data_IF_188476508856
#
_entry.id   IF_188476508856
#
_cell.length_a   1.000
_cell.length_b   1.000
_cell.length_c   1.000
_cell.angle_alpha   90.00
_cell.angle_beta   90.00
_cell.angle_gamma   90.00
#
_symmetry.space_group_name_H-M   'P 1'
#
loop_
_entity.id
_entity.type
_entity.pdbx_description
1 polymer ?
#
# COMPACT_ATOMS: atom_id res chain seq x y z
N UNK A 1 -22.78 20.19 -17.67
CA UNK A 1 -23.24 20.54 -16.28
C UNK A 1 -23.34 19.62 -15.63
N UNK A 2 -23.44 18.27 -15.38
CA UNK A 2 -23.52 17.40 -14.41
C UNK A 2 -21.85 16.93 -14.25
N UNK A 3 -21.12 17.11 -14.71
CA UNK A 3 -19.57 16.54 -14.41
C UNK A 3 -19.04 17.73 -13.38
N UNK A 4 -19.00 18.74 -13.68
CA UNK A 4 -18.47 19.95 -12.60
C UNK A 4 -18.98 19.50 -11.01
N UNK A 5 -20.41 19.33 -10.72
CA UNK A 5 -20.83 19.65 -9.56
C UNK A 5 -19.94 18.27 -8.44
N UNK A 6 -20.32 17.14 -8.86
CA UNK A 6 -19.66 15.70 -8.57
C UNK A 6 -18.51 16.07 -7.94
N UNK A 7 -17.38 16.79 -8.84
CA UNK A 7 -15.94 17.36 -8.32
C UNK A 7 -15.99 17.89 -7.12
N UNK A 8 -16.94 19.05 -7.33
CA UNK A 8 -16.55 20.33 -6.33
C UNK A 8 -17.03 19.73 -4.98
N UNK A 9 -17.93 18.92 -4.84
CA UNK A 9 -18.51 17.84 -3.76
C UNK A 9 -17.60 17.17 -2.79
N UNK A 10 -16.76 16.34 -3.51
CA UNK A 10 -15.16 15.64 -3.25
C UNK A 10 -14.57 16.36 -2.41
N UNK A 11 -14.08 17.70 -2.97
CA UNK A 11 -13.07 18.30 -2.53
C UNK A 11 -13.62 19.40 -0.92
N UNK A 12 -15.41 19.67 -1.14
CA UNK A 12 -15.55 19.98 -0.24
C UNK A 12 -15.56 19.25 1.30
N UNK A 13 -15.90 17.80 1.00
CA UNK A 13 -15.53 16.71 2.16
C UNK A 13 -14.51 16.55 2.73
N UNK A 14 -13.33 16.53 2.00
CA UNK A 14 -12.25 15.94 2.60
C UNK A 14 -11.68 17.35 3.17
N UNK A 15 -11.63 18.52 3.33
CA UNK A 15 -11.74 19.47 3.60
C UNK A 15 -12.56 19.53 5.55
N UNK A 16 -13.53 19.04 5.46
CA UNK A 16 -14.13 19.07 6.49
C UNK A 16 -13.84 17.65 7.70
N UNK A 17 -12.92 16.64 7.71
CA UNK A 17 -12.55 16.17 8.65
C UNK A 17 -11.55 16.15 9.16
N UNK A 18 -10.96 17.52 9.00
CA UNK A 18 -10.16 17.92 9.90
C UNK A 18 -9.74 18.36 11.55
N UNK A 19 -11.18 17.65 11.90
CA UNK A 19 -11.25 17.77 13.99
C UNK A 19 -10.52 16.08 14.10
N UNK A 20 -9.39 16.18 14.66
CA UNK A 20 -9.24 14.80 15.08
C UNK A 20 -10.29 14.19 16.05
N UNK A 21 -10.49 12.87 15.21
CA UNK A 21 -11.68 11.77 16.07
C UNK A 21 -11.05 11.90 17.01
N UNK A 22 -11.68 12.06 18.78
CA UNK A 22 -10.59 11.33 19.73
C UNK A 22 -10.51 10.05 19.25
N UNK A 23 -9.31 9.56 19.74
CA UNK A 23 -8.76 8.43 20.20
C UNK A 23 -9.36 7.40 19.11
N UNK A 24 -9.64 6.98 18.41
CA UNK A 24 -9.23 5.37 17.73
C UNK A 24 -8.47 5.03 18.06
N UNK A 25 -8.99 3.58 19.18
CA UNK A 25 -7.40 3.01 19.96
C UNK A 25 -6.32 2.41 18.94
N UNK A 26 -5.96 3.91 17.82
CA UNK A 26 -4.66 3.00 16.86
C UNK A 26 -3.48 2.43 17.80
N UNK A 27 -3.73 2.60 19.50
CA UNK A 27 -2.72 2.21 20.13
C UNK A 27 -3.19 1.08 21.15
N UNK A 28 -4.04 -0.13 20.17
CA UNK A 28 -4.60 -1.02 20.70
C UNK A 28 -3.28 -2.32 20.06
N UNK A 29 -3.13 -3.19 20.52
CA UNK A 29 -2.36 -3.98 19.65
C UNK A 29 -2.84 -5.56 19.73
N UNK A 30 -2.69 -5.94 19.21
CA UNK A 30 -2.67 -7.51 18.99
C UNK A 30 -1.52 -8.57 19.55
N UNK A 31 -2.00 -8.75 20.81
CA UNK A 31 -0.74 -10.13 21.08
C UNK A 31 -1.24 -11.35 20.11
N UNK A 32 -0.46 -11.86 19.40
CA UNK A 32 -0.13 -12.75 18.44
C UNK A 32 -0.16 -14.11 19.39
N UNK A 33 -1.25 -15.02 19.78
CA UNK A 33 -0.64 -15.94 20.72
C UNK A 33 -0.32 -16.99 19.24
N UNK A 34 0.91 -17.57 19.39
CA UNK A 34 1.36 -18.96 18.32
C UNK A 34 1.71 -18.33 17.34
N UNK A 35 2.67 -17.11 17.24
CA UNK A 35 3.17 -16.46 16.01
C UNK A 35 4.37 -17.44 15.89
N UNK A 36 4.70 -18.31 14.95
CA UNK A 36 5.78 -18.87 14.45
C UNK A 36 6.52 -18.37 14.20
N UNK A 37 7.11 -17.88 15.70
CA UNK A 37 8.54 -17.66 15.60
C UNK A 37 9.74 -18.79 14.88
N UNK A 38 9.95 -18.40 13.34
CA UNK A 38 10.94 -19.35 12.61
C UNK A 38 11.21 -20.53 13.37
N UNK A 39 10.41 -22.14 13.00
CA UNK A 39 10.46 -23.36 12.88
C UNK A 39 11.62 -23.87 13.33
N UNK A 40 12.81 -22.85 12.45
CA UNK A 40 14.09 -23.48 12.91
C UNK A 40 14.89 -23.31 14.52
N UNK A 41 14.55 -22.26 14.88
CA UNK A 41 14.96 -21.93 16.58
C UNK A 41 14.00 -22.20 17.44
N UNK A 42 13.91 -23.28 18.02
CA UNK A 42 13.02 -23.23 19.59
C UNK A 42 13.54 -21.31 20.34
N UNK A 43 14.27 -20.75 19.93
CA UNK A 43 15.17 -19.53 20.63
C UNK A 43 14.86 -18.32 19.98
N UNK A 44 14.25 -17.36 20.88
CA UNK A 44 13.86 -16.10 20.19
C UNK A 44 15.50 -15.81 19.79
N UNK A 45 15.51 -15.34 18.58
CA UNK A 45 16.91 -14.46 17.77
C UNK A 45 17.03 -13.36 18.57
N UNK A 46 17.55 -13.05 19.04
CA UNK A 46 18.43 -12.14 20.17
C UNK A 46 18.83 -11.05 18.70
N UNK A 47 18.51 -10.04 18.29
CA UNK A 47 18.71 -9.27 16.72
C UNK A 47 20.19 -8.12 17.78
N UNK A 48 19.84 -7.65 18.84
CA UNK A 48 20.11 -6.89 19.47
C UNK A 48 21.36 -7.61 19.93
N UNK A 49 22.09 -9.04 20.36
CA UNK A 49 23.14 -9.38 20.19
C UNK A 49 23.79 -9.62 18.78
N UNK A 50 22.76 -9.79 17.43
CA UNK A 50 23.24 -9.93 16.14
C UNK A 50 22.70 -8.83 15.02
N UNK A 51 22.66 -7.98 15.99
CA UNK A 51 23.07 -6.37 15.11
C UNK A 51 24.21 -6.84 14.17
N UNK A 52 24.28 -7.64 13.23
CA UNK A 52 24.97 -7.49 12.13
C UNK A 52 24.95 -6.64 11.31
N UNK A 53 25.67 -5.78 11.46
CA UNK A 53 25.37 -4.74 9.91
C UNK A 53 26.13 -5.91 8.91
N UNK A 54 24.54 -5.88 8.22
CA UNK A 54 24.61 -6.69 7.36
C UNK A 54 25.57 -6.12 5.78
N UNK A 55 26.26 -5.04 6.57
CA UNK A 55 27.29 -4.52 5.60
C UNK A 55 28.84 -4.86 5.87
N UNK A 56 28.96 -4.73 7.57
CA UNK A 56 30.05 -4.65 7.99
C UNK A 56 30.58 -5.71 8.12
N UNK A 57 30.41 -6.97 7.73
CA UNK A 57 31.25 -8.38 7.64
C UNK A 57 30.81 -9.12 6.12
N UNK A 58 31.01 -8.00 5.30
CA UNK A 58 30.60 -8.62 3.75
C UNK A 58 32.16 -8.69 3.17
N UNK A 59 32.79 -10.02 3.51
CA UNK A 59 34.06 -10.39 2.86
C UNK A 59 33.54 -10.33 1.72
N UNK A 60 34.62 -9.42 1.02
CA UNK A 60 34.41 -9.26 -0.74
C UNK A 60 34.78 -10.92 -1.51
N UNK A 61 35.56 -11.47 -0.59
CA UNK A 61 35.77 -13.14 -1.56
C UNK A 61 34.59 -13.75 -1.28
N UNK A 62 33.65 -13.15 -0.64
CA UNK A 62 32.11 -14.38 -0.65
C UNK A 62 31.17 -13.68 -1.32
N UNK A 63 31.63 -12.49 -2.05
CA UNK A 63 30.42 -12.10 -3.05
C UNK A 63 29.75 -13.33 -3.88
N UNK A 64 30.47 -14.45 -3.89
CA UNK A 64 29.57 -15.11 -4.49
C UNK A 64 28.83 -16.11 -4.06
N UNK A 65 28.81 -15.54 -2.77
CA UNK A 65 27.48 -16.31 -2.13
C UNK A 65 26.14 -15.85 -1.84
N UNK A 66 26.49 -14.39 -2.17
CA UNK A 66 24.79 -13.65 -2.87
C UNK A 66 23.87 -14.53 -3.68
N UNK A 67 22.50 -14.52 -3.58
CA UNK A 67 21.68 -14.63 -4.23
C UNK A 67 21.00 -13.75 -4.00
N UNK A 68 20.07 -13.69 -5.40
CA UNK A 68 19.14 -12.59 -5.68
C UNK A 68 17.87 -13.27 -5.37
N UNK A 69 17.17 -12.62 -4.55
CA UNK A 69 16.01 -12.71 -4.11
C UNK A 69 14.77 -12.44 -4.77
N UNK A 70 13.58 -12.92 -4.84
CA UNK A 70 12.53 -12.50 -5.72
C UNK A 70 11.35 -12.52 -5.02
N UNK A 71 10.56 -11.27 -4.93
CA UNK A 71 9.21 -11.40 -4.34
C UNK A 71 8.52 -9.65 -4.60
N UNK A 72 7.54 -9.69 -4.24
CA UNK A 72 6.50 -8.69 -4.38
C UNK A 72 6.38 -8.11 -2.95
N UNK A 73 6.33 -6.70 -2.93
CA UNK A 73 5.76 -6.03 -1.06
C UNK A 73 4.53 -5.22 -1.86
N UNK A 74 3.97 -5.41 -2.97
CA UNK A 74 2.50 -4.76 -3.07
C UNK A 74 1.51 -5.29 -3.83
N UNK A 75 0.91 -5.75 -3.10
CA UNK A 75 -0.37 -7.23 -3.30
C UNK A 75 -1.67 -6.67 -2.75
N UNK A 76 -2.82 -6.72 -3.77
CA UNK A 76 -4.32 -6.41 -3.14
C UNK A 76 -4.68 -7.81 -3.33
N UNK A 77 -5.39 -8.33 -2.51
CA UNK A 77 -6.78 -8.84 -2.68
C UNK A 77 -8.41 -8.41 -1.80
N UNK A 78 -9.21 -9.55 -1.85
CA UNK A 78 -10.72 -9.32 -1.45
C UNK A 78 -10.63 -8.26 -0.68
N UNK A 79 -9.71 -7.60 0.33
CA UNK A 79 -9.99 -6.83 1.21
C UNK A 79 -9.78 -5.51 1.04
N UNK A 80 -8.94 -5.17 -0.41
CA UNK A 80 -8.63 -3.96 -0.44
C UNK A 80 -10.33 -3.24 -1.43
N UNK A 81 -10.82 -2.30 -1.27
CA UNK A 81 -11.96 -1.64 -1.68
C UNK A 81 -12.25 -1.89 -2.95
N UNK A 82 -11.13 -1.08 -3.22
CA UNK A 82 -11.42 -1.41 -4.90
C UNK A 82 -11.39 -2.68 -5.70
N UNK A 83 -9.96 -3.40 -5.56
CA UNK A 83 -9.56 -4.65 -5.57
C UNK A 83 -10.64 -5.97 -5.95
N UNK A 84 -12.07 -5.94 -4.71
CA UNK A 84 -13.20 -6.58 -4.92
C UNK A 84 -14.21 -6.14 -5.49
N UNK A 85 -13.64 -4.50 -5.63
CA UNK A 85 -15.22 -3.56 -6.39
C UNK A 85 -14.82 -4.41 -7.87
N UNK A 86 -13.78 -4.54 -8.12
CA UNK A 86 -12.95 -4.68 -9.91
C UNK A 86 -12.83 -6.48 -9.58
N UNK A 87 -13.54 -6.97 -8.82
CA UNK A 87 -14.20 -8.84 -9.22
C UNK A 87 -13.07 -9.82 -8.18
N UNK A 88 -11.94 -9.10 -7.92
CA UNK A 88 -11.19 -9.52 -6.85
C UNK A 88 -12.02 -10.76 -6.06
N UNK A 89 -11.42 -11.49 -5.99
CA UNK A 89 -12.36 -12.82 -4.49
C UNK A 89 -11.10 -13.05 -3.92
N UNK A 90 -9.97 -13.32 -4.55
CA UNK A 90 -9.00 -13.86 -4.36
C UNK A 90 -8.53 -13.11 -2.58
N UNK A 91 -8.09 -14.37 -1.50
CA UNK A 91 -8.05 -14.08 -0.14
C UNK A 91 -6.35 -13.73 -0.17
N UNK A 92 -6.16 -13.33 1.21
CA UNK A 92 -4.31 -13.38 1.59
C UNK A 92 -4.20 -14.74 1.87
N UNK A 93 -4.47 -15.57 2.12
CA UNK A 93 -3.76 -17.18 2.22
C UNK A 93 -4.11 -17.16 0.26
N UNK A 94 -4.82 -17.14 -0.69
CA UNK A 94 -5.02 -17.65 -2.03
C UNK A 94 -3.25 -16.55 -2.33
N UNK A 95 -3.19 -15.39 -2.20
CA UNK A 95 -2.00 -14.61 -3.05
C UNK A 95 -0.71 -15.28 -1.70
N UNK A 96 -0.62 -16.09 -1.05
CA UNK A 96 0.25 -16.41 -0.81
C UNK A 96 1.28 -18.10 -1.75
N UNK A 97 -0.52 -18.10 -1.63
CA UNK A 97 -0.22 -19.92 -2.49
C UNK A 97 -0.12 -19.53 -4.03
N UNK A 98 -0.33 -18.65 -4.31
CA UNK A 98 -0.09 -18.14 -6.13
C UNK A 98 1.72 -18.00 -5.78
N UNK A 99 2.48 -16.84 -4.44
CA UNK A 99 3.57 -16.85 -4.45
C UNK A 99 4.31 -18.44 -4.59
N UNK A 100 3.74 -19.11 -3.79
CA UNK A 100 4.40 -20.38 -4.27
C UNK A 100 4.08 -21.26 -5.19
N UNK A 101 3.82 -20.60 -6.21
CA UNK A 101 3.57 -21.55 -7.06
C UNK A 101 2.33 -22.44 -7.28
N UNK A 102 1.17 -22.50 -6.75
CA UNK A 102 -0.09 -22.43 -6.68
C UNK A 102 -0.54 -21.85 -7.68
N UNK A 103 -1.95 -22.14 -8.21
CA UNK A 103 -2.79 -21.47 -9.53
C UNK A 103 -3.63 -20.99 -8.44
N UNK A 104 -4.62 -19.87 -8.56
CA UNK A 104 -5.61 -18.92 -8.37
C UNK A 104 -6.80 -18.77 -9.68
N UNK A 105 -7.96 -18.15 -8.84
CA UNK A 105 -8.71 -17.47 -10.15
C UNK A 105 -8.63 -16.15 -9.94
N UNK A 106 -8.04 -15.98 -11.28
CA UNK A 106 -8.10 -14.50 -12.05
C UNK A 106 -9.42 -13.77 -12.00
N UNK A 107 -9.68 -12.71 -11.65
CA UNK A 107 -11.01 -12.01 -11.49
C UNK A 107 -11.93 -12.23 -13.07
N UNK A 108 -11.47 -12.15 -14.33
CA UNK A 108 -11.63 -12.26 -15.56
C UNK A 108 -12.11 -14.00 -15.86
N UNK A 109 -11.83 -14.78 -14.72
CA UNK A 109 -11.96 -16.18 -14.91
C UNK A 109 -11.39 -17.37 -15.66
N UNK A 110 -10.18 -16.89 -15.52
CA UNK A 110 -9.15 -17.74 -15.81
C UNK A 110 -8.60 -18.49 -14.57
N UNK A 111 -7.72 -19.85 -14.80
CA UNK A 111 -6.36 -20.02 -14.04
C UNK A 111 -4.91 -19.28 -13.71
N UNK A 112 -4.88 -18.43 -13.05
CA UNK A 112 -3.25 -18.19 -13.24
C UNK A 112 -2.50 -18.72 -12.21
N UNK A 113 -1.08 -19.02 -12.65
CA UNK A 113 0.04 -19.10 -12.22
C UNK A 113 1.32 -18.64 -12.25
N UNK A 114 2.24 -18.79 -11.08
CA UNK A 114 3.54 -18.14 -11.25
C UNK A 114 4.37 -19.29 -11.82
N UNK A 115 5.61 -19.41 -12.89
CA UNK A 115 6.28 -20.26 -13.37
C UNK A 115 6.71 -20.62 -12.29
N UNK A 116 7.51 -19.99 -11.85
CA UNK A 116 8.15 -20.57 -10.41
C UNK A 116 7.88 -19.48 -9.32
N UNK A 117 8.13 -20.15 -7.94
CA UNK A 117 7.63 -19.55 -6.75
C UNK A 117 8.66 -17.91 -6.40
N UNK A 118 8.37 -17.39 -5.68
CA UNK A 118 8.83 -16.59 -5.53
C UNK A 118 9.54 -16.70 -4.06
N UNK A 119 10.31 -16.10 -3.43
CA UNK A 119 11.15 -15.83 -2.10
C UNK A 119 10.51 -15.75 -1.64
N UNK A 120 9.93 -14.21 -1.63
CA UNK A 120 9.20 -13.34 -0.27
C UNK A 120 8.19 -12.99 -0.99
N UNK A 121 6.85 -12.45 -0.09
CA UNK A 121 5.64 -12.06 -0.79
C UNK A 121 5.08 -10.81 1.04
N UNK A 122 4.21 -9.85 0.33
CA UNK A 122 3.67 -9.10 1.03
C UNK A 122 2.31 -8.61 1.11
N UNK A 123 1.23 -9.07 1.20
CA UNK A 123 -0.38 -8.68 0.82
C UNK A 123 -0.41 -7.31 1.41
N UNK A 124 -0.42 -5.88 0.81
CA UNK A 124 -0.97 -4.25 0.82
C UNK A 124 -1.98 -4.16 1.04
N UNK A 125 -3.18 -4.72 1.39
CA UNK A 125 -4.23 -4.18 1.15
C UNK A 125 -4.33 -3.13 1.43
N UNK A 126 -5.30 -1.94 1.12
CA UNK A 126 -5.73 -1.18 1.98
C UNK A 126 -6.35 -0.48 2.68
N UNK A 127 -5.59 0.06 4.14
CA UNK A 127 -5.91 0.41 5.14
C UNK A 127 -6.80 0.92 5.21
N UNK A 128 -7.19 2.06 4.81
CA UNK A 128 -8.53 2.33 4.32
C UNK A 128 -9.95 1.65 3.98
N UNK A 129 -10.71 1.57 4.29
CA UNK A 129 -12.01 0.92 4.03
C UNK A 129 -11.38 -0.64 3.96
N UNK A 130 -10.68 -1.24 4.78
CA UNK A 130 -10.54 -2.59 4.55
C UNK A 130 -11.25 -3.34 5.01
N UNK A 131 -11.57 -4.40 4.33
CA UNK A 131 -13.22 -5.28 4.55
C UNK A 131 -13.87 -5.02 3.90
N UNK A 132 -14.42 -3.46 3.90
CA UNK A 132 -15.75 -3.24 3.83
C UNK A 132 -16.62 -3.19 2.88
N UNK A 133 -16.02 -3.39 1.23
CA UNK A 133 -17.09 -3.81 0.37
C UNK A 133 -17.20 -4.88 0.15
N UNK A 134 -16.29 -6.30 0.80
CA UNK A 134 -16.87 -7.15 1.23
C UNK A 134 -18.26 -7.55 1.88
N UNK A 135 -17.91 -6.84 3.03
CA UNK A 135 -18.80 -6.65 3.95
C UNK A 135 -20.33 -6.20 3.42
N UNK A 136 -20.11 -5.13 2.63
CA UNK A 136 -21.35 -4.34 2.33
C UNK A 136 -21.85 -4.86 1.17
N UNK A 137 -21.29 -5.93 0.56
CA UNK A 137 -21.51 -7.22 -0.49
C UNK A 137 -22.77 -8.35 0.26
N UNK A 138 -21.50 -8.88 1.25
CA UNK A 138 -22.31 -10.49 2.30
C UNK A 138 -23.96 -9.95 3.18
N UNK A 139 -24.37 -10.68 1.89
CA UNK A 139 -25.99 -10.96 2.72
C UNK A 139 -25.75 -11.09 4.24
N UNK A 140 -27.20 -10.16 4.83
CA UNK A 140 -27.22 -10.43 6.18
C UNK A 140 -26.21 -9.69 7.08
N UNK A 141 -25.14 -9.05 6.43
CA UNK A 141 -24.30 -8.01 7.81
C UNK A 141 -25.10 -6.41 7.53
N UNK A 142 -24.75 -6.02 8.60
CA UNK A 142 -25.49 -4.51 8.40
C UNK A 142 -25.60 -3.59 7.54
N UNK A 143 -23.98 -3.93 6.74
CA UNK A 143 -23.77 -3.02 6.06
C UNK A 143 -24.19 -3.63 4.60
N UNK A 144 -24.82 -4.22 4.12
CA UNK A 144 -25.59 -4.83 2.76
C UNK A 144 -26.76 -4.36 3.31
N UNK A 145 -27.40 -4.48 4.13
CA UNK A 145 -28.82 -3.58 3.75
C UNK A 145 -28.36 -1.86 4.09
N UNK A 146 -27.52 -1.35 4.33
CA UNK A 146 -27.43 -0.36 4.13
C UNK A 146 -27.50 0.63 2.95
N UNK A 147 -28.42 1.98 2.48
CA UNK A 147 -28.18 2.63 1.28
C UNK A 147 -27.14 2.84 0.77
N UNK A 148 -26.07 3.24 1.20
CA UNK A 148 -24.56 3.10 0.74
C UNK A 148 -23.82 2.12 0.06
N UNK A 149 -24.53 0.84 0.39
CA UNK A 149 -24.20 -0.38 0.12
C UNK A 149 -24.43 -1.21 -1.18
N UNK A 150 -26.09 -0.52 -1.87
CA UNK A 150 -27.14 -1.49 -2.19
C UNK A 150 -26.24 -1.37 -3.92
N UNK A 151 -25.20 -0.88 -4.36
CA UNK A 151 -24.47 -0.25 -5.49
C UNK A 151 -23.27 -1.84 -5.80
N UNK A 152 -23.18 -2.34 -4.59
CA UNK A 152 -22.08 -3.53 -4.32
C UNK A 152 -22.42 -4.44 -4.18
N UNK A 153 -23.71 -4.86 -3.45
CA UNK A 153 -24.49 -6.07 -2.95
C UNK A 153 -24.19 -7.12 -3.85
N UNK A 154 -24.07 -6.95 -4.98
CA UNK A 154 -24.21 -8.42 -6.01
C UNK A 154 -23.24 -8.35 -7.23
N UNK A 155 -22.18 -6.86 -6.56
CA UNK A 155 -20.89 -7.31 -7.72
C UNK A 155 -20.51 -8.02 -8.18
N UNK A 156 -19.82 -9.18 -7.60
CA UNK A 156 -19.40 -10.45 -7.40
C UNK A 156 -20.20 -11.41 -7.59
N UNK A 157 -21.52 -11.56 -7.89
CA UNK A 157 -22.51 -12.61 -7.71
C UNK A 157 -21.61 -13.27 -9.33
N UNK A 158 -22.01 -14.74 -9.11
CA UNK A 158 -21.46 -15.36 -10.72
C UNK A 158 -21.74 -14.55 -12.09
N UNK A 159 -22.83 -13.76 -12.00
CA UNK A 159 -23.64 -13.90 -13.26
C UNK A 159 -22.58 -12.54 -13.82
N UNK A 160 -22.00 -11.24 -12.89
CA UNK A 160 -21.31 -10.43 -12.68
C UNK A 160 -19.92 -10.60 -12.90
N UNK A 161 -19.07 -11.41 -12.86
CA UNK A 161 -17.67 -11.59 -13.23
C UNK A 161 -17.48 -12.13 -14.51
N UNK A 162 -17.48 -10.95 -15.52
CA UNK A 162 -16.82 -10.89 -16.73
C UNK A 162 -16.81 -9.12 -16.99
N UNK A 163 -16.00 -9.58 -17.94
CA UNK A 163 -15.31 -7.49 -18.50
C UNK A 163 -16.63 -7.27 -19.04
N UNK A 164 -17.85 -7.29 -19.28
CA UNK A 164 -18.84 -6.76 -19.88
C UNK A 164 -19.34 -5.76 -18.79
N UNK A 165 -18.65 -6.09 -17.09
CA UNK A 165 -19.39 -5.48 -16.10
C UNK A 165 -18.99 -3.93 -15.43
N UNK A 166 -17.22 -3.99 -16.44
CA UNK A 166 -16.33 -3.01 -16.08
C UNK A 166 -16.78 -1.43 -15.85
N UNK A 167 -17.86 -1.12 -16.98
CA UNK A 167 -18.62 0.56 -16.65
C UNK A 167 -19.34 0.34 -15.58
N UNK A 168 -19.98 -0.65 -14.96
CA UNK A 168 -21.08 -0.85 -13.72
C UNK A 168 -20.02 -0.55 -12.54
N UNK A 169 -18.44 -1.47 -12.64
CA UNK A 169 -17.70 -1.71 -11.56
C UNK A 169 -17.09 -0.11 -11.39
N UNK A 170 -16.56 0.65 -12.40
CA UNK A 170 -16.36 1.81 -12.28
C UNK A 170 -17.10 2.78 -11.48
N UNK A 171 -18.58 2.46 -12.37
CA UNK A 171 -19.22 3.41 -11.74
C UNK A 171 -19.77 2.91 -9.83
N UNK A 172 -19.71 1.86 -9.80
CA UNK A 172 -19.93 1.36 -8.11
C UNK A 172 -18.22 1.37 -7.19
N UNK A 173 -17.46 1.92 -7.84
CA UNK A 173 -15.89 2.40 -6.81
C UNK A 173 -16.52 3.60 -6.59
N UNK A 174 -16.72 4.72 -7.65
CA UNK A 174 -16.93 6.30 -7.18
C UNK A 174 -18.07 6.30 -6.69
N UNK A 175 -19.28 5.77 -6.56
CA UNK A 175 -20.28 5.88 -5.95
C UNK A 175 -20.53 4.89 -4.80
N UNK A 176 -19.30 3.63 -4.38
CA UNK A 176 -19.30 3.38 -2.71
C UNK A 176 -18.57 4.38 -1.92
N UNK A 177 -17.53 4.94 -2.62
CA UNK A 177 -16.43 5.74 -1.82
C UNK A 177 -17.75 6.97 -0.95
N UNK A 178 -17.90 7.50 -2.33
CA UNK A 178 -19.31 9.18 -1.33
C UNK A 178 -19.95 8.65 -0.71
N UNK A 179 -20.96 7.47 -1.17
CA UNK A 179 -22.09 6.96 -0.42
C UNK A 179 -21.27 6.52 0.77
N UNK A 180 -20.47 5.75 1.55
CA UNK A 180 -20.24 5.57 2.48
C UNK A 180 -19.41 6.82 3.22
N UNK A 181 -18.56 7.49 2.51
CA UNK A 181 -17.86 9.11 3.46
C UNK A 181 -19.22 9.39 4.07
N UNK A 182 -20.04 9.57 3.11
CA UNK A 182 -21.49 10.45 3.49
C UNK A 182 -22.07 9.98 4.81
N UNK A 183 -22.60 8.55 4.83
CA UNK A 183 -23.24 7.79 5.56
C UNK A 183 -22.45 7.89 6.97
N UNK A 184 -21.28 7.52 6.73
CA UNK A 184 -20.44 8.11 8.23
C UNK A 184 -20.41 9.24 8.87
N UNK A 185 -20.36 10.53 7.97
CA UNK A 185 -21.16 11.62 8.27
C UNK A 185 -22.29 11.97 8.77
N UNK A 186 -22.96 11.44 8.60
CA UNK A 186 -24.32 11.24 8.92
C UNK A 186 -24.91 10.69 10.04
N UNK A 187 -23.93 9.85 10.54
CA UNK A 187 -24.02 8.93 11.52
C UNK A 187 -25.16 7.47 11.36
N UNK A 188 -25.12 7.35 9.58
CA UNK A 188 -25.99 6.37 9.30
C UNK A 188 -24.89 4.74 9.34
N UNK A 189 -23.83 4.60 9.47
CA UNK A 189 -23.16 3.58 9.70
C UNK A 189 -22.58 3.75 10.83
N UNK A 190 -22.52 2.95 11.97
CA UNK A 190 -22.17 2.58 12.93
C UNK A 190 -20.13 2.08 12.56
N UNK A 191 -19.79 3.27 13.46
CA UNK A 191 -18.15 3.68 13.32
C UNK A 191 -17.63 2.02 13.80
N UNK A 192 -18.44 1.92 15.30
CA UNK A 192 -17.84 0.66 16.09
C UNK A 192 -17.65 -0.24 14.96
N UNK A 193 -18.94 -0.88 14.35
CA UNK A 193 -19.01 -1.74 13.57
C UNK A 193 -17.86 -1.50 12.10
N UNK A 194 -17.96 -0.43 11.66
CA UNK A 194 -16.75 -0.72 10.73
C UNK A 194 -15.53 -0.57 11.03
N UNK A 195 -15.02 -0.36 12.41
CA UNK A 195 -13.19 -0.85 13.13
C UNK A 195 -13.39 -2.17 13.29
N UNK A 196 -15.06 -3.04 13.78
CA UNK A 196 -14.88 -4.53 14.00
C UNK A 196 -14.34 -5.17 12.71
N UNK A 197 -15.22 -4.44 11.39
CA UNK A 197 -14.80 -5.21 9.87
C UNK A 197 -13.28 -5.18 9.73
N UNK A 198 -12.62 -3.73 9.50
CA UNK A 198 -11.43 -3.53 9.53
C UNK A 198 -10.24 -4.43 10.24
N UNK A 199 -10.67 -4.63 11.66
CA UNK A 199 -9.87 -5.42 12.74
C UNK A 199 -10.26 -7.06 12.37
N UNK A 200 -11.22 -7.59 11.75
CA UNK A 200 -10.95 -8.89 11.40
C UNK A 200 -10.74 -9.07 9.70
N UNK A 201 -10.28 -8.10 9.23
CA UNK A 201 -10.17 -8.56 7.80
C UNK A 201 -8.12 -8.19 8.26
N UNK A 202 -7.59 -7.34 8.79
CA UNK A 202 -6.58 -6.92 9.35
C UNK A 202 -6.34 -8.98 10.01
N UNK A 203 -6.96 -9.20 10.89
CA UNK A 203 -6.39 -10.04 11.56
C UNK A 203 -6.55 -11.11 10.81
N UNK A 204 -7.22 -11.51 9.53
CA UNK A 204 -6.97 -12.42 8.75
C UNK A 204 -5.50 -12.52 8.12
N UNK A 205 -5.65 -11.08 7.14
CA UNK A 205 -4.21 -11.31 6.86
C UNK A 205 -2.80 -11.18 7.70
N UNK A 206 -2.93 -10.69 8.73
CA UNK A 206 -1.95 -10.96 10.18
C UNK A 206 -1.67 -12.66 10.03
N UNK A 207 -2.54 -13.36 10.44
CA UNK A 207 -3.08 -14.98 10.34
C UNK A 207 -2.35 -15.62 9.35
N UNK A 208 -2.81 -15.23 7.89
CA UNK A 208 -2.25 -15.45 6.27
C UNK A 208 -0.64 -15.28 6.47
N UNK A 209 -0.80 -14.23 6.69
CA UNK A 209 1.16 -14.05 6.73
C UNK A 209 1.95 -15.03 7.42
N UNK A 210 1.35 -15.23 8.74
CA UNK A 210 2.18 -16.28 9.77
C UNK A 210 1.84 -17.48 9.14
N UNK A 211 0.74 -17.82 8.63
CA UNK A 211 0.34 -19.57 8.51
C UNK A 211 1.53 -19.85 7.38
N UNK A 212 1.85 -18.58 5.95
CA UNK A 212 2.60 -19.40 4.89
C UNK A 212 3.90 -19.04 5.42
N UNK A 213 4.37 -18.04 6.24
CA UNK A 213 5.71 -18.30 6.58
C UNK A 213 6.86 -19.40 6.84
N UNK A 214 7.94 -20.01 6.03
CA UNK A 214 8.26 -20.55 6.11
C UNK A 214 10.15 -20.41 5.99
N UNK A 215 10.39 -20.02 7.13
CA UNK A 215 11.88 -19.19 7.06
C UNK A 215 12.90 -20.41 6.46
N UNK A 216 13.86 -19.90 5.42
CA UNK A 216 14.55 -20.34 4.64
C UNK A 216 14.30 -20.60 3.07
N UNK A 217 12.47 -20.89 2.59
CA UNK A 217 12.25 -21.26 1.99
C UNK A 217 11.16 -20.03 1.61
N UNK A 218 10.19 -19.84 2.01
CA UNK A 218 9.37 -18.65 2.03
C UNK A 218 9.52 -17.67 2.97
N UNK A 219 9.31 -16.16 2.22
CA UNK A 219 8.97 -15.54 3.57
C UNK A 219 8.07 -14.32 3.59
N UNK A 220 7.23 -14.05 4.21
CA UNK A 220 5.61 -13.47 4.37
C UNK A 220 6.36 -12.08 5.57
N UNK A 221 5.75 -11.29 4.98
CA UNK A 221 5.86 -10.14 5.20
C UNK A 221 4.17 -9.66 5.37
N UNK A 222 4.26 -9.30 7.29
CA UNK A 222 2.63 -9.11 7.70
C UNK A 222 3.05 -7.60 7.26
N UNK A 223 1.98 -6.73 6.22
CA UNK A 223 1.96 -5.27 5.87
C UNK A 223 0.34 -4.74 5.26
N UNK A 224 0.15 -3.29 4.88
CA UNK A 224 -1.12 -3.31 4.58
C UNK A 224 -0.59 -1.95 3.78
N UNK A 225 -1.41 -1.27 3.45
CA UNK A 225 -1.13 0.03 2.49
C UNK A 225 -1.71 1.35 3.32
N UNK A 226 -0.96 2.05 3.23
CA UNK A 226 -1.53 3.75 3.89
C UNK A 226 -1.91 4.65 2.86
N UNK A 227 -2.99 4.56 2.24
CA UNK A 227 -3.75 5.12 1.33
C UNK A 227 -3.79 6.70 1.47
N UNK A 228 -3.18 7.49 1.61
CA UNK A 228 -3.05 8.54 1.52
C UNK A 228 -3.31 9.85 0.43
N UNK A 229 -4.11 11.03 0.11
CA UNK A 229 -3.90 11.65 -1.10
C UNK A 229 -3.51 13.08 -0.40
N UNK A 230 -3.29 13.94 -1.24
CA UNK A 230 -3.58 15.33 -1.30
C UNK A 230 -4.90 15.99 -1.39
N UNK A 231 -5.41 17.60 -1.01
CA UNK A 231 -6.50 18.18 -1.11
C UNK A 231 -6.96 17.75 -2.85
N UNK A 232 -6.34 17.38 -3.95
CA UNK A 232 -6.36 17.50 -5.39
C UNK A 232 -6.29 16.44 -5.86
N UNK A 233 -6.18 15.15 -4.66
CA UNK A 233 -6.08 13.85 -4.59
C UNK A 233 -4.58 13.02 -5.84
N UNK A 234 -3.58 14.16 -5.43
CA UNK A 234 -2.30 13.52 -5.82
C UNK A 234 -1.82 12.39 -4.72
N UNK A 235 -1.09 11.31 -5.25
CA UNK A 235 -1.28 9.94 -4.83
C UNK A 235 -0.19 10.08 -3.36
N UNK A 236 -0.22 10.01 -2.20
CA UNK A 236 0.61 9.83 -0.99
C UNK A 236 1.08 8.25 -0.44
N UNK A 237 0.47 7.25 -1.38
CA UNK A 237 0.37 6.21 -0.97
C UNK A 237 1.54 5.38 -0.17
N UNK A 238 1.54 4.47 0.75
CA UNK A 238 2.97 3.65 1.51
C UNK A 238 2.62 2.62 1.40
N UNK A 239 3.38 1.40 1.39
CA UNK A 239 3.32 -0.05 1.86
C UNK A 239 3.83 0.57 3.12
N UNK A 240 2.91 -0.15 4.60
CA UNK A 240 3.72 -0.19 5.39
C UNK A 240 4.18 -1.48 5.81
N UNK A 241 5.71 -2.24 5.97
CA UNK A 241 5.99 -3.35 6.36
C UNK A 241 6.50 -3.76 7.65
N UNK A 242 6.09 -4.72 8.33
CA UNK A 242 6.48 -4.60 9.75
C UNK A 242 7.51 -5.77 9.53
N UNK A 243 8.14 -5.70 10.76
CA UNK A 243 9.41 -6.36 11.09
C UNK A 243 8.80 -8.16 11.45
N UNK A 244 9.51 -9.21 10.39
CA UNK A 244 8.54 -10.43 10.38
C UNK A 244 8.59 -11.28 12.04
N UNK A 245 9.42 -10.75 12.75
CA UNK A 245 9.58 -11.46 13.88
C UNK A 245 8.71 -10.79 15.51
N UNK A 246 8.08 -10.02 14.55
CA UNK A 246 7.35 -9.24 16.01
C UNK A 246 6.37 -10.49 16.13
N UNK A 247 5.46 -10.33 17.41
CA UNK A 247 4.67 -11.01 18.04
C UNK A 247 3.82 -9.82 18.92
N UNK A 248 4.02 -8.81 18.38
CA UNK A 248 3.12 -7.65 18.83
C UNK A 248 2.59 -6.83 17.66
N UNK A 249 1.61 -6.55 16.96
CA UNK A 249 0.97 -5.82 15.78
C UNK A 249 -0.06 -4.48 16.23
N UNK A 250 -0.11 -3.11 15.71
CA UNK A 250 -1.30 -2.99 15.68
C UNK A 250 -2.41 -3.64 15.27
N UNK A 251 -3.76 -3.49 16.47
CA UNK A 251 -5.14 -4.16 15.84
C UNK A 251 -5.88 -3.74 15.08
N UNK A 252 -5.40 -2.48 14.53
CA UNK A 252 -5.96 -2.29 12.79
C UNK A 252 -4.40 -0.86 12.34
N UNK A 253 -4.98 -1.18 10.94
CA UNK A 253 -4.21 -0.38 9.98
C UNK A 253 -3.39 0.86 10.23
N UNK A 254 -2.90 1.95 10.68
CA UNK A 254 -3.20 2.92 10.68
C UNK A 254 -3.43 3.69 9.64
N UNK A 255 -4.70 4.93 9.12
CA UNK A 255 -4.87 5.33 7.68
C UNK A 255 -4.95 6.39 7.70
N UNK A 256 -5.64 6.78 6.71
CA UNK A 256 -5.68 8.23 6.71
C UNK A 256 -7.05 8.85 7.30
N UNK A 257 -7.38 7.88 8.06
CA UNK A 257 -8.63 8.30 9.20
C UNK A 257 -7.75 9.04 10.49
N UNK A 258 -6.66 8.52 10.60
CA UNK A 258 -5.92 8.77 11.87
C UNK A 258 -5.12 10.26 11.07
N UNK A 259 -4.59 10.22 10.43
CA UNK A 259 -3.58 11.65 9.10
C UNK A 259 -3.56 11.69 8.17
N UNK A 260 -4.28 12.14 7.14
CA UNK A 260 -3.66 12.40 5.18
C UNK A 260 -2.55 12.70 4.98
N UNK A 261 -1.36 13.18 6.03
CA UNK A 261 -0.34 13.50 6.05
C UNK A 261 0.73 12.70 6.34
N UNK A 262 1.77 12.18 5.52
CA UNK A 262 2.76 11.56 6.06
C UNK A 262 3.40 11.24 7.49
N UNK A 263 3.45 12.49 7.82
CA UNK A 263 4.38 12.93 9.11
C UNK A 263 3.57 12.64 10.14
N UNK A 264 1.93 12.37 10.00
CA UNK A 264 1.81 12.06 11.03
C UNK A 264 1.84 10.08 10.82
N UNK A 265 1.84 9.36 10.16
CA UNK A 265 2.40 8.24 9.56
C UNK A 265 3.43 7.64 10.52
N UNK A 266 4.18 8.45 10.10
CA UNK A 266 6.10 8.71 10.73
C UNK A 266 6.31 8.71 12.22
N UNK A 267 5.55 9.53 12.40
CA UNK A 267 5.27 9.66 14.38
C UNK A 267 4.97 8.41 14.60
N UNK A 268 3.78 8.28 14.10
CA UNK A 268 2.75 6.47 14.61
C UNK A 268 4.49 5.81 14.45
N UNK A 269 4.62 5.73 14.05
CA UNK A 269 5.94 4.65 13.53
C UNK A 269 6.67 4.60 14.39
N UNK A 270 7.18 5.89 14.76
CA UNK A 270 8.29 5.85 16.05
C UNK A 270 7.43 5.64 17.12
N UNK A 271 6.19 5.81 17.34
CA UNK A 271 5.86 5.53 18.45
C UNK A 271 5.72 3.86 18.58
N UNK A 272 5.74 3.11 18.08
CA UNK A 272 5.11 1.89 18.00
C UNK A 272 6.40 1.12 17.98
N UNK A 273 7.82 2.42 17.48
CA UNK A 273 8.99 1.76 17.79
C UNK A 273 9.38 1.64 18.90
N UNK A 274 8.88 2.04 20.10
CA UNK A 274 9.20 2.37 20.98
C UNK A 274 8.46 1.47 21.73
N UNK A 275 7.55 1.03 21.50
CA UNK A 275 6.65 -0.66 22.49
C UNK A 275 7.44 -1.25 21.64
N UNK A 276 9.04 -1.99 20.71
CA UNK A 276 9.30 -2.63 20.33
C UNK A 276 8.80 -2.95 18.80
N UNK A 277 8.30 -2.29 18.20
CA UNK A 277 7.41 -2.83 16.95
C UNK A 277 8.30 -2.16 16.03
N UNK A 278 9.38 -2.62 15.18
CA UNK A 278 9.54 -2.27 14.08
C UNK A 278 8.92 -2.18 12.64
N UNK A 279 9.17 -1.57 11.76
CA UNK A 279 8.22 -1.06 10.63
C UNK A 279 8.80 -0.03 9.52
N UNK A 280 9.03 0.10 8.35
CA UNK A 280 8.93 1.11 7.60
C UNK A 280 8.16 1.00 6.53
N UNK A 281 8.00 1.82 6.15
CA UNK A 281 7.09 2.95 5.16
C UNK A 281 7.40 2.68 3.28
N UNK A 282 7.08 2.34 2.81
CA UNK A 282 7.51 2.64 1.05
C UNK A 282 6.85 3.25 0.04
N UNK A 283 7.16 4.20 0.37
CA UNK A 283 6.14 5.43 -0.61
C UNK A 283 6.13 5.01 -2.07
N UNK A 284 4.99 4.97 -2.99
CA UNK A 284 5.03 4.27 -4.10
C UNK A 284 3.97 5.34 -5.05
N UNK A 285 4.05 5.25 -6.83
CA UNK A 285 3.22 5.50 -7.65
C UNK A 285 3.29 7.07 -7.42
N UNK A 286 4.59 7.70 -7.14
CA UNK A 286 4.58 8.77 -6.83
C UNK A 286 4.85 9.95 -8.49
N UNK A 287 4.69 9.19 -9.32
CA UNK A 287 4.28 10.13 -10.71
C UNK A 287 3.02 10.50 -10.89
N UNK A 288 2.09 9.95 -9.99
CA UNK A 288 0.96 10.61 -9.49
C UNK A 288 0.20 11.27 -8.35
N UNK A 289 1.86 11.66 -7.89
CA UNK A 289 1.66 12.41 -6.53
C UNK A 289 1.33 14.13 -6.78
N UNK A 290 1.09 14.68 -8.00
CA UNK A 290 1.25 16.06 -8.27
C UNK A 290 2.20 17.12 -7.76
N UNK A 291 3.44 16.48 -7.94
CA UNK A 291 4.98 17.40 -6.89
C UNK A 291 5.20 17.23 -5.39
N UNK A 292 3.66 16.56 -4.68
CA UNK A 292 4.13 16.16 -3.46
C UNK A 292 4.45 15.16 -2.72
N UNK A 293 4.98 13.80 -3.34
CA UNK A 293 6.12 12.90 -3.01
C UNK A 293 7.00 13.00 -2.64
N UNK A 294 7.65 14.00 -3.11
CA UNK A 294 8.99 14.88 -3.02
C UNK A 294 8.94 16.24 -3.27
N UNK A 295 8.24 16.42 -2.53
CA UNK A 295 8.12 18.34 -2.09
C UNK A 295 9.16 18.43 -1.48
N UNK A 296 9.64 20.04 -1.74
CA UNK A 296 10.54 20.69 -0.85
C UNK A 296 10.82 21.39 0.23
N UNK A 297 9.45 21.04 0.71
CA UNK A 297 8.53 21.39 1.95
C UNK A 297 7.32 20.74 2.86
N UNK A 298 7.60 20.54 3.92
CA UNK A 298 6.81 19.47 4.74
C UNK A 298 5.39 19.81 4.03
N UNK A 299 4.11 18.68 4.79
CA UNK A 299 2.87 18.68 4.49
C UNK A 299 2.05 20.06 4.96
N UNK A 300 3.16 21.11 6.18
CA UNK A 300 2.34 22.32 6.31
C UNK A 300 3.03 23.45 5.55
N UNK A 301 3.35 22.94 4.62
CA UNK A 301 4.73 24.41 3.78
C UNK A 301 5.48 24.78 4.42
N UNK A 302 5.95 24.24 5.78
CA UNK A 302 7.50 24.92 6.02
C UNK A 302 8.72 23.77 5.51
N UNK A 303 9.76 24.78 5.74
CA UNK A 303 11.34 24.31 4.70
C UNK A 303 11.36 23.02 5.76
N UNK A 304 12.09 21.73 4.96
CA UNK A 304 12.21 21.39 6.06
C UNK A 304 13.71 21.23 6.76
N UNK A 305 13.82 20.71 7.92
CA UNK A 305 14.65 21.13 8.67
C UNK A 305 15.62 19.48 8.97
N UNK A 306 17.18 19.35 9.44
CA UNK A 306 17.39 17.76 9.70
C UNK A 306 16.48 17.03 10.53
N UNK A 307 15.86 17.20 11.21
CA UNK A 307 15.25 16.41 11.99
C UNK A 307 13.75 15.91 11.50
N UNK A 308 13.56 16.48 10.12
CA UNK A 308 12.60 16.27 9.24
C UNK A 308 13.15 14.78 8.31
N UNK A 309 14.07 15.85 7.66
CA UNK A 309 14.72 14.42 7.10
C UNK A 309 15.45 13.20 7.78
N UNK A 310 15.54 13.10 8.75
CA UNK A 310 16.18 12.65 9.79
C UNK A 310 14.94 11.10 10.45
N UNK A 311 13.32 12.05 10.14
CA UNK A 311 12.24 11.23 10.76
C UNK A 311 11.82 10.13 9.52
N UNK A 312 12.09 10.78 8.55
CA UNK A 312 11.58 10.77 6.97
C UNK A 312 12.35 9.24 6.84
N UNK A 313 13.74 9.60 6.53
CA UNK A 313 14.99 8.23 6.31
C UNK A 313 14.82 7.27 7.55
N UNK A 314 14.55 7.06 8.40
CA UNK A 314 14.19 6.36 9.43
C UNK A 314 12.97 5.98 9.32
N UNK A 315 11.90 6.20 8.52
CA UNK A 315 10.64 5.15 8.41
C UNK A 315 10.13 5.07 6.68
N UNK A 316 11.24 5.83 6.01
CA UNK A 316 11.45 5.58 4.26
C UNK A 316 12.53 5.47 3.97
N UNK A 317 13.06 4.04 4.00
CA UNK A 317 14.46 4.07 4.05
C UNK A 317 14.48 3.46 2.58
N UNK A 318 13.43 2.73 1.43
CA UNK A 318 13.53 2.75 -0.15
C UNK A 318 12.20 3.04 -0.54
N UNK A 319 11.90 3.34 -1.56
CA UNK A 319 10.91 3.59 -2.48
C UNK A 319 10.68 2.86 -3.46
N UNK A 320 9.48 2.80 -3.95
CA UNK A 320 8.98 1.14 -5.01
C UNK A 320 8.98 2.75 -6.34
N UNK A 321 10.06 2.33 -7.37
CA UNK A 321 10.15 3.24 -8.27
C UNK A 321 9.44 2.33 -9.86
N UNK A 322 8.99 1.46 -9.64
CA UNK A 322 8.06 1.23 -10.77
C UNK A 322 7.15 0.46 -10.43
N UNK A 323 5.63 -0.17 -11.14
CA UNK A 323 4.48 -0.62 -10.67
C UNK A 323 3.64 -1.04 -11.83
N UNK A 324 2.61 -1.36 -12.03
CA UNK A 324 1.60 -1.37 -13.19
C UNK A 324 1.16 0.08 -13.38
N UNK A 325 0.66 0.70 -13.06
CA UNK A 325 0.58 2.23 -12.68
C UNK A 325 1.50 3.18 -13.58
N UNK A 326 2.53 2.85 -14.17
CA UNK A 326 3.86 3.43 -14.65
C UNK A 326 4.85 3.49 -13.63
N UNK A 327 6.41 3.86 -14.48
CA UNK A 327 7.47 4.22 -13.99
C UNK A 327 7.06 5.41 -13.02
N UNK A 328 8.01 5.66 -11.86
CA UNK A 328 7.99 6.68 -10.81
C UNK A 328 9.53 7.31 -11.12
N UNK A 329 10.21 6.54 -11.42
CA UNK A 329 11.64 6.50 -11.92
C UNK A 329 12.07 7.92 -12.20
N UNK A 330 11.91 8.05 -13.42
CA UNK A 330 11.82 9.64 -14.18
C UNK A 330 10.67 10.11 -15.29
N UNK A 331 10.88 11.46 -15.74
CA UNK A 331 9.84 11.43 -16.64
C UNK A 331 10.98 12.62 -18.20
N UNK A 332 10.60 12.83 -19.14
CA UNK A 332 10.97 13.65 -20.12
C UNK A 332 11.15 14.85 -19.80
N UNK A 333 10.89 15.17 -19.10
CA UNK A 333 10.29 17.07 -18.96
C UNK A 333 11.49 16.76 -17.79
N UNK A 334 11.94 15.74 -17.13
CA UNK A 334 13.00 16.27 -15.99
C UNK A 334 14.32 15.59 -16.67
N UNK A 335 14.15 14.53 -17.86
CA UNK A 335 15.66 14.01 -17.99
C UNK A 335 15.67 14.26 -19.61
N UNK A 336 15.67 15.30 -20.37
CA UNK A 336 15.47 15.45 -21.55
C UNK A 336 16.79 15.29 -22.51
N UNK A 337 17.60 14.43 -22.03
CA UNK A 337 18.59 14.03 -23.18
C UNK A 337 18.56 12.53 -22.57
N UNK A 338 17.89 11.60 -21.50
CA UNK A 338 17.74 10.10 -21.53
C UNK A 338 16.71 9.73 -22.71
N UNK A 339 17.31 8.95 -23.19
CA UNK A 339 16.22 8.43 -24.74
C UNK A 339 15.27 7.11 -23.87
N UNK A 340 15.52 6.54 -22.67
CA UNK A 340 14.41 6.02 -22.12
C UNK A 340 13.41 6.54 -20.91
N UNK A 341 13.49 7.74 -20.63
CA UNK A 341 12.66 9.00 -20.21
C UNK A 341 11.41 8.71 -20.28
N UNK A 342 10.77 8.51 -21.68
CA UNK A 342 9.63 7.95 -21.65
C UNK A 342 9.17 6.46 -21.59
N UNK A 343 10.15 6.08 -20.65
CA UNK A 343 9.26 4.09 -21.10
C UNK A 343 8.58 4.27 -19.89
N UNK A 344 7.30 3.53 -19.97
CA UNK A 344 5.86 3.38 -19.31
C UNK A 344 5.58 4.17 -18.44
N UNK A 345 5.79 5.31 -19.10
CA UNK A 345 4.66 6.71 -18.30
C UNK A 345 3.62 6.51 -18.29
N UNK A 346 3.12 7.02 -17.22
CA UNK A 346 1.58 7.37 -16.51
C UNK A 346 1.55 8.66 -16.01
N UNK A 347 1.21 9.79 -16.55
CA UNK A 347 1.26 11.29 -16.08
C UNK A 347 0.07 11.72 -15.31
N UNK A 348 -0.47 11.02 -14.72
CA UNK A 348 -2.01 11.29 -14.77
C UNK A 348 -2.04 10.79 -12.95
N UNK A 349 -2.55 11.63 -12.60
CA UNK A 349 -3.20 11.17 -11.19
C UNK A 349 -4.05 10.12 -10.91
N UNK A 350 -3.79 8.93 -10.36
CA UNK A 350 -5.26 7.61 -10.60
C UNK A 350 -6.30 8.13 -10.64
N UNK A 351 -6.44 8.63 -9.59
CA UNK A 351 -8.60 9.13 -9.05
C UNK A 351 -9.00 9.45 -9.79
N UNK A 352 -8.22 10.99 -10.79
CA UNK A 352 -8.84 11.89 -11.38
C UNK A 352 -8.70 11.69 -12.71
N UNK A 353 -7.65 11.02 -13.53
CA UNK A 353 -7.07 11.01 -14.52
C UNK A 353 -6.82 12.51 -15.46
N UNK A 354 -6.41 13.09 -14.57
CA UNK A 354 -5.76 14.42 -14.69
C UNK A 354 -4.73 14.43 -14.49
N UNK A 355 -3.63 15.45 -15.30
CA UNK A 355 -2.10 15.14 -15.57
C UNK A 355 -1.75 15.85 -13.81
N UNK A 356 -0.27 14.91 -13.70
CA UNK A 356 0.24 14.88 -12.93
C UNK A 356 1.57 16.17 -13.03
N UNK A 357 1.93 17.15 -11.85
CA UNK A 357 2.97 17.43 -12.23
C UNK A 357 4.04 16.91 -12.28
N UNK A 358 5.26 16.74 -12.62
CA UNK A 358 6.39 16.11 -12.88
C UNK A 358 7.12 16.38 -11.69
N UNK A 359 7.71 17.97 -11.88
CA UNK A 359 8.58 18.41 -10.26
C UNK A 359 8.40 17.52 -8.71
N UNK A 360 9.21 16.89 -8.31
CA UNK A 360 8.67 16.70 -6.99
C UNK A 360 7.42 15.26 -7.14
N UNK A 361 7.51 14.55 -8.71
CA UNK A 361 6.90 13.54 -8.56
C UNK A 361 7.96 12.23 -9.04
N UNK A 362 9.11 12.20 -8.92
CA UNK A 362 9.95 11.35 -9.98
C UNK A 362 10.94 11.58 -8.99
N UNK A 363 11.45 9.93 -8.68
CA UNK A 363 12.27 9.62 -8.04
C UNK A 363 14.19 10.10 -8.07
N UNK A 364 14.22 10.09 -9.22
CA UNK A 364 15.59 10.91 -10.01
C UNK A 364 16.03 12.58 -9.81
N UNK A 365 14.85 12.81 -9.82
CA UNK A 365 14.63 14.47 -9.60
C UNK A 365 14.86 14.70 -8.14
N UNK A 366 13.91 13.66 -7.14
CA UNK A 366 14.30 13.52 -5.62
C UNK A 366 15.43 13.46 -5.27
N UNK A 367 16.61 12.34 -5.81
CA UNK A 367 17.72 11.87 -5.52
C UNK A 367 18.55 13.07 -5.70
N UNK A 368 18.46 14.36 -6.92
CA UNK A 368 18.85 15.35 -7.49
C UNK A 368 18.78 16.63 -6.33
N UNK A 369 17.63 16.66 -5.81
CA UNK A 369 17.62 17.48 -4.93
C UNK A 369 18.00 16.91 -3.51
N UNK A 370 17.66 16.53 -3.16
CA UNK A 370 18.49 15.48 -1.64
C UNK A 370 19.77 16.15 -1.53
N UNK A 371 20.71 15.41 -2.94
CA UNK A 371 21.87 15.71 -2.99
C UNK A 371 22.67 17.45 -2.49
N UNK A 372 21.52 18.22 -3.51
CA UNK A 372 21.35 19.69 -3.50
C UNK A 372 21.60 20.10 -1.93
N UNK A 373 20.61 19.51 -1.67
CA UNK A 373 20.15 20.21 0.34
C UNK A 373 21.63 19.55 0.61
N UNK A 374 21.89 18.19 0.39
CA UNK A 374 23.10 18.15 1.55
C UNK A 374 24.46 18.79 1.41
N UNK A 375 24.37 19.62 0.37
CA UNK A 375 25.45 20.28 0.19
C UNK A 375 25.24 21.33 0.69
N UNK A 376 24.12 22.14 0.64
CA UNK A 376 23.96 23.52 0.74
C UNK A 376 23.31 23.67 2.59
N UNK A 377 22.94 22.56 3.06
CA UNK A 377 22.08 22.59 4.42
C UNK A 377 22.45 21.79 4.99
N UNK A 378 23.66 20.49 4.56
CA UNK A 378 23.99 20.01 5.64
C UNK A 378 23.23 18.51 5.64
N UNK A 379 21.96 18.56 5.11
CA UNK A 379 20.90 16.92 5.50
C UNK A 379 20.06 16.67 4.04
N UNK A 380 20.15 15.49 3.79
CA UNK A 380 19.18 14.59 3.31
C UNK A 380 18.10 14.29 3.15
N UNK A 381 17.11 14.53 2.92
CA UNK A 381 15.49 13.88 3.28
C UNK A 381 15.25 12.15 2.14
N UNK A 382 16.02 12.47 1.88
CA UNK A 382 16.00 11.24 0.07
C UNK A 382 17.29 11.06 -0.42
N UNK A 383 17.74 10.07 1.03
CA UNK A 383 18.57 8.83 0.57
C UNK A 383 18.35 7.45 0.67
N UNK A 384 17.17 7.54 -0.22
CA UNK A 384 16.42 5.77 0.01
C UNK A 384 16.78 5.01 -1.20
N UNK A 385 17.14 3.58 -0.71
CA UNK A 385 17.23 2.85 -2.06
C UNK A 385 15.43 2.25 -2.61
N UNK A 386 15.58 1.28 -3.52
CA UNK A 386 14.78 1.09 -4.34
C UNK A 386 14.19 0.01 -4.48
N UNK A 387 13.23 0.10 -4.49
CA UNK A 387 12.57 -1.82 -4.63
C UNK A 387 11.40 -1.73 -6.16
N UNK A 388 11.19 -2.80 -7.23
CA UNK A 388 10.03 -3.08 -7.83
C UNK A 388 9.14 -3.58 -7.51
N UNK A 389 7.58 -3.38 -7.77
CA UNK A 389 6.83 -4.12 -7.09
C UNK A 389 5.66 -3.98 -8.42
N UNK A 390 4.27 -5.24 -8.04
CA UNK A 390 3.22 -5.24 -9.33
C UNK A 390 2.45 -4.03 -8.93
N UNK A 391 1.62 -4.11 -7.66
CA UNK A 391 0.75 -3.24 -7.14
C UNK A 391 -0.78 -3.85 -8.30
N UNK A 392 -0.32 -5.07 -7.38
CA UNK A 392 -1.61 -5.68 -8.26
C UNK A 392 -2.77 -5.83 -7.82
N UNK A 393 -4.36 -5.81 -8.35
CA UNK A 393 -5.24 -5.63 -7.77
C UNK A 393 -6.02 -6.69 -8.04
N UNK A 394 -5.19 -8.00 -8.61
CA UNK A 394 -5.41 -9.42 -8.77
C UNK A 394 -5.36 -10.62 -7.54
N UNK A 395 -4.35 -10.01 -6.90
CA UNK A 395 -3.60 -11.04 -5.92
C UNK A 395 -2.28 -11.80 -6.89
N UNK A 396 -2.05 -11.66 -8.10
CA UNK A 396 -1.61 -12.04 -8.66
C UNK A 396 -0.94 -11.59 -9.22
N UNK A 397 0.36 -11.21 -8.89
CA UNK A 397 1.49 -10.68 -9.56
C UNK A 397 2.08 -11.39 -10.99
N UNK A 398 2.51 -10.84 -11.89
CA UNK A 398 2.98 -11.13 -12.90
C UNK A 398 4.52 -10.71 -12.90
N UNK A 399 5.37 -12.00 -13.60
CA UNK A 399 7.19 -12.14 -13.41
C UNK A 399 7.72 -11.71 -14.64
N UNK A 400 6.70 -12.03 -15.60
CA UNK A 400 6.90 -12.59 -17.03
C UNK A 400 6.62 -10.89 -18.12
N UNK A 401 7.90 -10.27 -18.52
CA UNK A 401 7.88 -9.18 -19.10
C UNK A 401 6.98 -9.36 -20.35
N UNK A 402 6.68 -10.31 -21.24
CA UNK A 402 5.96 -10.64 -22.35
C UNK A 402 4.88 -10.73 -22.00
N UNK A 403 4.36 -11.25 -20.25
CA UNK A 403 3.04 -10.96 -20.07
C UNK A 403 2.67 -10.38 -19.55
N UNK A 404 3.36 -9.25 -18.70
CA UNK A 404 2.68 -7.85 -18.02
C UNK A 404 2.56 -7.23 -18.92
N UNK A 405 1.27 -7.27 -19.53
CA UNK A 405 0.64 -5.99 -20.47
C UNK A 405 -0.08 -5.44 -18.99
N UNK A 406 0.57 -3.90 -19.09
CA UNK A 406 0.17 -2.88 -18.12
C UNK A 406 -1.62 -2.42 -18.37
N UNK A 407 -2.31 -3.40 -19.40
CA UNK A 407 -3.49 -3.58 -19.51
C UNK A 407 -4.55 -4.50 -19.45
N UNK A 408 -3.72 -5.79 -18.40
CA UNK A 408 -4.21 -7.22 -18.35
C UNK A 408 -4.30 -7.39 -16.74
N UNK A 409 -3.41 -6.47 -15.89
CA UNK A 409 -3.72 -6.80 -14.61
C UNK A 409 -4.21 -5.99 -13.87
N UNK A 410 -4.73 -5.12 -14.25
CA UNK A 410 -6.49 -4.06 -14.02
C UNK A 410 -7.75 -4.78 -13.79
#
# INVERSE_FOLDING_TARGET
MYKSLAFTLIAIFISSCSEPVEDIESDSFLDIEGARVGLATQQPIDWDSQAIDPYMNIDPSKSAERVPLFGDLHVHTTYSFDAYIFGTLATPDDAYELAKGKSIKHPAGFDVSLDRPLDFYGVTDHGTFLGHVEEAATPGTPYYDAPSSIQVNDINSPENLNTSTIPRRTQAFGGFLINTITAFSENKLDIKYADSVSRRAWLDTVEAAQRHNDPGNFTTFIAYEYTASTPNMGNLHRNVIFKGNTNRIPSIPYSRANSNDPEGLWKWMDRIREDGIESMAIPHNSNGSDGFMFALKDSFGNPFTPEYADLRMRNEPIVEITQVKGTSDTHPALSTNDEWADFEIMPFKVATQSFSEPKGSYVRDALLEGLKMEKQEGFNPYKFGFIGSSDTHTAASSQEEDLSLIHISE
#
